data_IF_395126821998
#
_entry.id   IF_395126821998
#
_cell.length_a   1.000
_cell.length_b   1.000
_cell.length_c   1.000
_cell.angle_alpha   90.00
_cell.angle_beta   90.00
_cell.angle_gamma   90.00
#
_symmetry.space_group_name_H-M   'P 1'
#
loop_
_entity.id
_entity.type
_entity.pdbx_description
1 polymer ?
#
# COMPACT_ATOMS: atom_id res chain seq x y z
N UNK A 1 18.83 5.54 -5.57
CA UNK A 1 19.86 6.02 -5.97
C UNK A 1 21.04 6.73 -4.40
N UNK A 2 19.99 7.67 -3.93
CA UNK A 2 20.63 9.11 -2.99
C UNK A 2 20.70 8.01 -1.86
N UNK A 3 19.80 7.18 -1.25
CA UNK A 3 19.72 6.47 0.05
C UNK A 3 20.92 5.51 -0.36
N UNK A 4 21.46 5.32 -1.16
CA UNK A 4 22.81 4.28 -1.40
C UNK A 4 23.81 4.76 -1.44
N UNK A 5 23.93 6.04 -1.43
CA UNK A 5 25.01 6.94 -1.85
C UNK A 5 25.32 7.50 -0.63
N UNK A 6 24.75 7.98 -0.03
CA UNK A 6 24.46 8.83 1.49
C UNK A 6 24.52 8.27 2.62
N UNK A 7 24.15 6.66 2.25
CA UNK A 7 23.97 5.51 3.55
C UNK A 7 25.27 5.06 3.65
N UNK A 8 25.72 4.46 2.47
CA UNK A 8 26.83 3.72 2.37
C UNK A 8 28.42 4.64 2.40
N UNK A 9 28.38 5.56 2.03
CA UNK A 9 29.16 6.94 1.46
C UNK A 9 29.91 6.27 0.01
N UNK A 10 29.28 6.36 -1.07
CA UNK A 10 29.88 5.89 -2.14
C UNK A 10 30.49 7.38 -3.09
N UNK A 11 31.19 6.97 -3.70
CA UNK A 11 31.51 8.11 -4.86
C UNK A 11 31.84 9.33 -4.14
N UNK A 12 32.93 8.80 -3.11
CA UNK A 12 33.08 10.28 -2.27
C UNK A 12 32.45 10.81 -1.10
N UNK A 13 31.60 10.56 -1.37
CA UNK A 13 30.19 10.86 0.32
C UNK A 13 31.07 10.80 1.57
N UNK A 14 30.47 11.61 2.57
CA UNK A 14 30.57 10.65 3.43
C UNK A 14 29.96 9.58 4.08
N UNK A 15 29.92 8.81 4.83
CA UNK A 15 29.04 7.53 5.52
C UNK A 15 27.62 8.78 6.65
N UNK A 16 26.94 8.62 6.05
CA UNK A 16 25.98 9.30 7.00
C UNK A 16 25.00 8.60 7.61
N UNK A 17 25.33 7.06 7.48
CA UNK A 17 24.09 6.06 7.79
C UNK A 17 22.79 6.44 7.66
N UNK A 18 21.78 6.38 9.02
CA UNK A 18 20.67 7.00 9.11
C UNK A 18 20.27 8.15 8.94
N UNK A 19 21.01 9.12 9.08
CA UNK A 19 20.95 10.83 8.24
C UNK A 19 21.17 10.45 6.95
N UNK A 20 21.99 10.02 6.33
CA UNK A 20 22.06 9.75 4.94
C UNK A 20 20.65 9.12 4.10
N UNK A 21 20.39 8.04 5.04
CA UNK A 21 18.58 7.72 4.63
C UNK A 21 17.60 8.92 4.28
N UNK A 22 17.47 9.86 5.50
CA UNK A 22 16.59 10.94 5.63
C UNK A 22 16.78 11.62 4.53
N UNK A 23 17.85 12.40 4.36
CA UNK A 23 18.59 13.14 3.40
C UNK A 23 18.40 13.14 2.40
N UNK A 24 18.49 11.45 1.99
CA UNK A 24 18.74 11.24 0.20
C UNK A 24 17.09 10.79 0.12
N UNK A 25 16.31 10.66 0.71
CA UNK A 25 14.88 10.46 0.94
C UNK A 25 14.53 12.39 0.51
N UNK A 26 15.06 13.19 1.02
CA UNK A 26 14.05 14.56 0.58
C UNK A 26 14.67 14.97 -0.63
N UNK A 27 16.12 14.67 -0.80
CA UNK A 27 16.68 15.19 -2.35
C UNK A 27 15.71 14.00 -3.32
N UNK A 28 15.14 13.13 -3.03
CA UNK A 28 14.71 12.23 -4.25
C UNK A 28 13.02 12.76 -4.27
N UNK A 29 12.15 13.58 -3.06
CA UNK A 29 11.27 14.31 -3.21
C UNK A 29 11.58 15.63 -3.92
N UNK A 30 12.85 16.26 -3.76
CA UNK A 30 12.94 17.10 -4.48
C UNK A 30 13.04 17.44 -5.88
N UNK A 31 14.05 16.31 -5.96
CA UNK A 31 13.94 15.91 -7.81
C UNK A 31 12.24 15.57 -8.36
N UNK A 32 11.95 15.06 -7.63
CA UNK A 32 10.22 14.55 -8.17
C UNK A 32 9.36 15.87 -8.70
N UNK A 33 9.86 16.78 -7.29
CA UNK A 33 8.93 17.84 -7.25
C UNK A 33 9.57 18.62 -8.64
N UNK A 34 10.24 18.89 -8.88
CA UNK A 34 11.48 19.51 -10.13
C UNK A 34 11.18 19.42 -11.20
N UNK A 35 10.96 17.74 -11.28
CA UNK A 35 10.36 16.98 -12.85
C UNK A 35 9.10 17.26 -13.19
N UNK A 36 8.02 17.39 -11.91
CA UNK A 36 6.75 17.66 -12.27
C UNK A 36 6.56 18.84 -13.21
N UNK A 37 7.11 20.18 -12.12
CA UNK A 37 7.08 21.42 -12.61
C UNK A 37 7.51 21.58 -14.10
N UNK A 38 8.89 20.62 -14.33
CA UNK A 38 9.67 21.32 -15.54
C UNK A 38 8.65 20.36 -16.54
N UNK A 39 7.88 19.08 -16.41
CA UNK A 39 7.34 18.58 -17.56
C UNK A 39 5.74 19.30 -17.62
N UNK A 40 5.00 19.99 -16.40
CA UNK A 40 4.04 20.56 -16.47
C UNK A 40 4.24 22.01 -17.43
N UNK A 41 4.90 22.71 -17.09
CA UNK A 41 5.87 23.61 -17.90
C UNK A 41 5.84 23.57 -19.50
N UNK A 42 6.16 22.22 -20.12
CA UNK A 42 6.70 21.83 -21.16
C UNK A 42 5.50 21.50 -21.84
N UNK A 43 4.91 20.70 -20.97
CA UNK A 43 3.45 19.19 -21.77
C UNK A 43 2.37 20.00 -21.25
N UNK A 44 1.64 20.69 -20.80
CA UNK A 44 0.68 20.80 -20.10
C UNK A 44 0.34 22.73 -20.59
N UNK A 45 -0.60 23.12 -20.93
CA UNK A 45 -1.17 24.27 -21.40
C UNK A 45 -1.51 25.08 -20.03
N UNK A 46 -0.43 25.53 -19.73
CA UNK A 46 -0.81 26.37 -18.38
C UNK A 46 -2.00 27.55 -18.37
N UNK A 47 -2.11 27.98 -19.33
CA UNK A 47 -3.31 28.95 -19.78
C UNK A 47 -4.24 28.91 -19.57
N UNK A 48 -4.72 27.42 -20.59
CA UNK A 48 -6.21 26.79 -20.58
C UNK A 48 -6.41 26.19 -18.85
N UNK A 49 -5.38 25.99 -18.23
CA UNK A 49 -6.18 25.22 -17.10
C UNK A 49 -5.58 26.32 -15.43
N UNK A 50 -5.27 27.38 -15.97
CA UNK A 50 -5.33 28.41 -15.36
C UNK A 50 -3.84 28.41 -14.48
N UNK A 51 -3.20 27.58 -14.83
CA UNK A 51 -1.82 27.26 -13.46
C UNK A 51 -1.00 28.56 -13.64
N UNK A 52 -0.78 29.35 -13.90
CA UNK A 52 0.17 30.80 -13.92
C UNK A 52 -1.06 31.68 -12.67
N UNK A 53 -2.08 31.32 -12.38
CA UNK A 53 -2.62 32.66 -11.85
C UNK A 53 -3.00 31.65 -10.41
N UNK A 54 -2.48 32.93 -9.26
CA UNK A 54 -3.19 32.58 -7.69
C UNK A 54 -4.29 32.10 -7.71
N UNK A 55 -4.62 31.17 -7.23
CA UNK A 55 -6.32 30.97 -7.20
C UNK A 55 -6.65 31.88 -6.19
N UNK A 56 -7.91 32.88 -6.69
CA UNK A 56 -8.40 33.28 -5.23
C UNK A 56 -9.25 32.33 -4.08
N UNK A 57 -8.82 32.88 -3.11
CA UNK A 57 -9.06 31.79 -1.98
C UNK A 57 -11.18 32.23 -2.27
N UNK A 58 -11.50 30.73 -2.27
CA UNK A 58 -12.91 30.05 -2.53
C UNK A 58 -13.36 29.32 -0.93
N UNK A 59 -14.03 29.85 -0.26
CA UNK A 59 -14.79 29.19 1.14
C UNK A 59 -15.50 28.25 1.06
N UNK A 60 -16.60 28.37 -0.41
CA UNK A 60 -17.39 27.86 -0.72
C UNK A 60 -17.01 26.21 -0.95
N UNK A 61 -16.05 26.20 -2.17
CA UNK A 61 -14.96 25.19 -2.58
C UNK A 61 -13.84 24.94 -1.58
N UNK A 62 -13.95 25.13 -0.58
CA UNK A 62 -12.59 25.17 -0.14
C UNK A 62 -13.31 23.87 1.72
N UNK A 63 -14.99 24.08 1.98
CA UNK A 63 -15.53 23.37 2.39
C UNK A 63 -16.49 22.16 1.96
N UNK A 64 -16.46 21.94 0.80
CA UNK A 64 -17.02 20.99 -0.36
C UNK A 64 -15.63 20.27 -0.71
N UNK A 65 -14.39 21.06 -0.42
CA UNK A 65 -13.39 19.73 -0.68
C UNK A 65 -13.09 18.95 0.95
N UNK A 66 -13.29 20.04 1.87
CA UNK A 66 -13.02 19.50 3.09
C UNK A 66 -13.89 18.47 3.32
N UNK A 67 -15.56 18.47 2.91
CA UNK A 67 -16.52 17.57 3.52
C UNK A 67 -16.35 16.15 3.05
N UNK A 68 -15.26 15.96 1.73
CA UNK A 68 -15.32 15.04 1.07
C UNK A 68 -13.86 13.96 1.80
N UNK A 69 -12.78 14.86 2.02
CA UNK A 69 -11.92 14.76 2.08
C UNK A 69 -11.34 14.40 3.74
N UNK A 70 -12.48 14.78 4.60
CA UNK A 70 -12.02 14.61 6.25
C UNK A 70 -12.64 13.17 6.24
N UNK A 71 -13.31 12.59 5.30
CA UNK A 71 -13.71 11.05 5.12
C UNK A 71 -12.70 10.36 4.54
N UNK A 72 -12.19 10.75 4.13
CA UNK A 72 -11.00 9.78 3.65
C UNK A 72 -9.63 9.86 4.37
N UNK A 73 -8.93 11.04 5.11
CA UNK A 73 -8.31 11.26 6.54
C UNK A 73 -8.85 10.25 7.39
N UNK A 74 -10.11 10.11 7.86
CA UNK A 74 -10.80 9.03 8.75
C UNK A 74 -10.22 8.02 8.13
N UNK A 75 -10.60 7.64 7.23
CA UNK A 75 -10.38 6.16 6.57
C UNK A 75 -8.89 6.19 7.05
N UNK A 76 -7.56 6.69 6.24
CA UNK A 76 -6.35 6.73 6.18
C UNK A 76 -6.18 6.35 7.61
N UNK A 77 -6.06 7.12 8.69
CA UNK A 77 -6.58 7.53 9.91
C UNK A 77 -6.34 5.52 10.58
N UNK A 78 -7.44 5.55 10.77
CA UNK A 78 -7.87 4.21 10.96
C UNK A 78 -7.08 3.19 10.73
N UNK A 79 -7.06 2.36 9.06
CA UNK A 79 -6.01 1.89 8.54
C UNK A 79 -5.06 1.75 8.61
N UNK A 80 -4.26 2.65 9.24
CA UNK A 80 -2.73 3.09 9.31
C UNK A 80 -2.87 2.32 10.89
N UNK A 81 -3.78 2.99 11.81
CA UNK A 81 -4.20 2.29 13.47
C UNK A 81 -3.75 0.94 13.62
N UNK A 82 -4.62 0.22 12.72
CA UNK A 82 -4.98 -1.21 12.34
C UNK A 82 -4.09 -2.17 12.03
N UNK A 83 -3.35 -1.30 11.20
CA UNK A 83 -1.85 -2.00 10.68
C UNK A 83 -0.71 -1.94 11.73
N UNK A 84 -1.04 -0.76 12.11
CA UNK A 84 0.02 -0.69 13.80
C UNK A 84 -0.41 -1.80 14.78
N UNK A 85 -1.64 -1.77 15.06
CA UNK A 85 -2.02 -2.41 16.30
C UNK A 85 -2.10 -4.16 15.72
N UNK A 86 -1.37 -4.80 14.59
CA UNK A 86 -1.30 -5.79 13.85
C UNK A 86 -0.05 -6.32 14.00
N UNK A 87 0.81 -5.22 14.18
CA UNK A 87 2.50 -5.43 14.32
C UNK A 87 2.29 -5.64 16.32
N UNK A 88 1.99 -4.76 16.30
CA UNK A 88 1.80 -4.90 18.44
C UNK A 88 1.32 -6.34 18.48
N UNK A 89 0.46 -7.21 18.43
CA UNK A 89 0.06 -8.82 17.95
C UNK A 89 0.71 -9.25 17.89
N UNK A 90 1.76 -9.10 16.86
CA UNK A 90 2.80 -9.94 16.22
C UNK A 90 4.17 -10.00 17.23
N UNK A 91 4.31 -8.85 17.71
CA UNK A 91 5.68 -8.96 18.62
C UNK A 91 5.28 -9.30 19.83
N UNK A 92 3.83 -9.43 20.36
CA UNK A 92 3.53 -10.34 21.76
C UNK A 92 3.46 -12.12 21.00
N UNK A 93 3.74 -12.15 19.90
CA UNK A 93 4.46 -13.76 19.15
C UNK A 93 5.69 -13.96 19.57
N UNK A 94 6.42 -13.10 19.86
CA UNK A 94 7.46 -12.79 20.15
C UNK A 94 8.68 -12.63 18.81
N UNK A 95 9.65 -12.70 18.87
CA UNK A 95 10.43 -11.75 18.00
C UNK A 95 11.01 -12.79 16.87
N UNK A 96 10.87 -14.03 16.70
CA UNK A 96 10.93 -14.55 15.54
C UNK A 96 9.72 -14.36 14.58
N UNK A 97 8.43 -14.43 15.03
CA UNK A 97 7.31 -14.47 14.56
C UNK A 97 7.26 -13.05 13.59
N UNK A 98 7.90 -11.63 14.46
CA UNK A 98 7.84 -10.44 14.08
C UNK A 98 8.95 -9.97 12.71
N UNK A 99 10.05 -10.96 13.67
CA UNK A 99 10.65 -11.34 11.58
C UNK A 99 10.02 -11.24 10.37
N UNK A 100 9.60 -12.75 10.71
CA UNK A 100 8.39 -13.68 9.53
C UNK A 100 7.55 -12.14 9.24
N UNK A 101 7.23 -11.91 9.71
CA UNK A 101 5.86 -10.50 9.14
C UNK A 101 6.61 -9.52 8.64
N UNK A 102 7.70 -8.99 9.00
CA UNK A 102 8.37 -7.95 8.33
C UNK A 102 9.07 -8.28 7.12
N UNK A 103 9.76 -9.37 6.96
CA UNK A 103 10.10 -10.13 5.42
C UNK A 103 9.28 -9.93 4.38
N UNK A 104 7.78 -10.81 5.18
CA UNK A 104 6.70 -10.92 4.27
C UNK A 104 6.20 -9.52 3.48
N UNK A 105 6.36 -8.95 4.42
CA UNK A 105 5.82 -7.22 4.50
C UNK A 105 6.60 -6.97 3.30
N UNK A 106 7.66 -7.01 3.18
CA UNK A 106 8.36 -6.23 2.39
C UNK A 106 8.54 -7.05 1.33
N UNK A 107 8.39 -8.42 0.98
CA UNK A 107 7.99 -9.26 0.01
C UNK A 107 6.88 -8.62 -0.91
N UNK A 108 5.93 -8.41 -0.15
CA UNK A 108 4.81 -7.81 -0.21
C UNK A 108 4.12 -6.56 -0.83
N UNK A 109 5.89 -6.05 -0.93
CA UNK A 109 5.62 -4.66 -1.40
C UNK A 109 5.50 -4.25 -2.62
N UNK A 110 6.32 -5.31 -3.27
CA UNK A 110 6.17 -4.93 -4.61
C UNK A 110 4.94 -5.33 -5.91
N UNK A 111 4.40 -6.59 -5.20
CA UNK A 111 3.20 -6.56 -5.94
C UNK A 111 1.83 -6.01 -4.97
N UNK A 112 1.76 -5.59 -3.77
CA UNK A 112 1.11 -4.30 -3.93
C UNK A 112 1.20 -2.69 -4.49
N UNK A 113 2.59 -2.65 -4.35
CA UNK A 113 2.40 -1.07 -5.61
C UNK A 113 2.19 -1.16 -6.63
N UNK A 114 2.24 -2.49 -7.76
CA UNK A 114 1.49 -2.52 -9.13
C UNK A 114 0.06 -2.99 -8.41
N UNK A 115 -0.89 -3.33 -8.04
CA UNK A 115 -2.10 -3.59 -7.22
C UNK A 115 -2.55 -2.05 -7.04
N UNK A 116 -1.56 -1.26 -6.22
CA UNK A 116 -2.31 -0.49 -6.07
C UNK A 116 -2.43 1.15 -7.00
N UNK A 117 -1.16 1.10 -7.89
CA UNK A 117 -1.54 1.75 -9.55
C UNK A 117 -2.31 1.46 -10.31
N UNK A 118 -2.94 0.10 -10.71
CA UNK A 118 -4.37 -0.46 -10.82
C UNK A 118 -5.53 0.67 -10.23
N UNK A 119 -5.51 0.40 -9.34
CA UNK A 119 -6.26 0.42 -8.46
C UNK A 119 -6.92 1.78 -8.14
N UNK A 120 -5.49 2.72 -7.92
CA UNK A 120 -5.87 4.30 -7.87
C UNK A 120 -6.11 4.58 -9.27
N UNK A 121 -5.54 4.26 -10.73
CA UNK A 121 -5.64 4.86 -11.96
C UNK A 121 -7.83 4.18 -12.38
N UNK A 122 -7.72 3.34 -11.39
CA UNK A 122 -9.16 2.78 -12.30
C UNK A 122 -10.65 4.17 -11.54
N UNK A 123 -9.79 4.09 -9.79
CA UNK A 123 -10.73 5.36 -9.51
C UNK A 123 -11.11 6.64 -9.93
N UNK A 124 -9.48 7.18 -10.70
CA UNK A 124 -9.65 8.52 -11.09
C UNK A 124 -10.45 8.44 -12.69
N UNK A 125 -10.46 7.00 -13.09
CA UNK A 125 -10.94 6.89 -14.57
C UNK A 125 -12.37 7.20 -13.90
N UNK A 126 -12.92 6.30 -13.59
CA UNK A 126 -14.38 6.18 -12.67
C UNK A 126 -15.09 7.72 -12.40
N UNK A 127 -14.12 8.16 -11.47
CA UNK A 127 -14.33 9.54 -11.38
C UNK A 127 -14.92 10.60 -12.24
N UNK A 128 -13.95 10.56 -13.39
CA UNK A 128 -13.60 11.16 -14.98
C UNK A 128 -15.39 10.79 -15.93
N UNK A 129 -15.56 9.15 -15.79
CA UNK A 129 -16.38 8.93 -16.72
C UNK A 129 -17.75 9.26 -16.12
N UNK A 130 -17.89 9.67 -14.45
CA UNK A 130 -19.04 10.19 -14.26
C UNK A 130 -19.05 11.17 -14.20
N UNK A 131 -18.11 12.00 -14.07
CA UNK A 131 -17.90 13.50 -14.58
C UNK A 131 -18.82 13.68 -15.95
N UNK A 132 -18.13 13.25 -16.99
CA UNK A 132 -18.23 13.47 -18.68
C UNK A 132 -20.06 12.45 -18.71
N UNK A 133 -20.85 11.84 -17.24
CA UNK A 133 -22.08 11.14 -17.61
C UNK A 133 -22.03 9.84 -18.40
N UNK A 134 -20.82 9.26 -18.33
CA UNK A 134 -20.80 8.29 -19.29
C UNK A 134 -20.92 6.63 -18.25
N UNK A 135 -21.74 6.42 -17.69
CA UNK A 135 -21.76 5.86 -16.48
C UNK A 135 -21.79 4.40 -16.51
N UNK A 136 -22.44 3.99 -17.80
CA UNK A 136 -22.72 2.35 -18.18
C UNK A 136 -21.27 2.20 -18.64
N UNK A 137 -20.09 3.38 -19.28
CA UNK A 137 -18.53 2.55 -19.12
C UNK A 137 -17.80 2.25 -17.83
N UNK A 138 -18.48 2.36 -16.46
CA UNK A 138 -17.57 2.24 -14.90
C UNK A 138 -17.45 1.12 -14.98
N UNK A 139 -18.70 -0.11 -15.18
CA UNK A 139 -18.32 -1.24 -15.32
C UNK A 139 -17.39 -2.04 -16.06
N UNK A 140 -17.44 -1.63 -17.11
CA UNK A 140 -16.02 -1.96 -17.76
C UNK A 140 -14.65 -1.68 -17.69
N UNK A 141 -14.57 -0.48 -17.37
CA UNK A 141 -13.57 0.07 -17.03
C UNK A 141 -12.63 -0.38 -15.89
N UNK A 142 -13.72 -0.93 -14.54
CA UNK A 142 -13.50 -1.51 -13.66
C UNK A 142 -12.82 -3.63 -13.69
N UNK A 143 -13.66 -3.78 -14.98
CA UNK A 143 -13.32 -5.17 -15.42
C UNK A 143 -11.72 -5.60 -15.73
N UNK A 144 -11.60 -4.08 -16.82
CA UNK A 144 -10.38 -3.86 -17.46
C UNK A 144 -9.48 -3.90 -16.41
N UNK A 145 -9.08 -3.03 -15.54
CA UNK A 145 -8.19 -2.55 -14.78
C UNK A 145 -7.88 -4.20 -13.63
N UNK A 146 -8.94 -4.79 -13.11
CA UNK A 146 -8.81 -5.81 -12.73
C UNK A 146 -7.95 -6.96 -13.73
N UNK A 147 -8.39 -6.99 -14.67
CA UNK A 147 -8.06 -7.89 -15.93
C UNK A 147 -6.46 -7.60 -16.08
N UNK A 148 -5.83 -6.22 -16.21
CA UNK A 148 -4.54 -6.16 -16.57
C UNK A 148 -3.60 -6.04 -15.11
N UNK A 149 -4.59 -5.61 -14.02
CA UNK A 149 -3.63 -5.57 -12.92
C UNK A 149 -3.22 -7.09 -12.53
N UNK A 150 -4.25 -8.14 -12.73
CA UNK A 150 -3.96 -9.50 -12.90
C UNK A 150 -2.38 -9.96 -14.14
N UNK A 151 -2.41 -9.50 -14.88
CA UNK A 151 -1.36 -9.60 -15.97
C UNK A 151 -0.12 -9.25 -15.85
N UNK A 152 0.18 -8.32 -14.67
CA UNK A 152 0.92 -8.28 -14.17
C UNK A 152 1.75 -8.42 -12.27
N UNK A 153 0.53 -8.58 -11.98
CA UNK A 153 0.53 -9.45 -10.43
C UNK A 153 1.20 -10.95 -10.54
N UNK A 154 0.29 -11.07 -11.20
CA UNK A 154 0.27 -13.17 -11.27
C UNK A 154 1.27 -13.72 -11.90
N UNK A 155 2.03 -12.98 -12.64
CA UNK A 155 3.69 -13.68 -12.87
C UNK A 155 4.52 -12.82 -11.51
N UNK A 156 4.44 -12.37 -10.87
CA UNK A 156 4.85 -12.07 -9.72
C UNK A 156 4.80 -13.26 -8.49
N UNK A 157 3.22 -13.35 -8.22
CA UNK A 157 3.27 -14.27 -7.44
C UNK A 157 3.53 -15.62 -7.87
N UNK A 158 3.45 -15.55 -9.41
CA UNK A 158 4.02 -17.41 -9.48
C UNK A 158 5.45 -17.68 -9.23
N UNK A 159 6.05 -16.51 -9.61
CA UNK A 159 7.77 -16.74 -9.68
C UNK A 159 7.98 -16.29 -8.08
N UNK A 160 7.47 -15.99 -7.34
CA UNK A 160 7.36 -15.84 -5.69
C UNK A 160 7.31 -17.64 -5.38
N UNK A 161 5.95 -17.81 -5.62
CA UNK A 161 5.77 -19.55 -5.39
C UNK A 161 6.94 -20.50 -5.84
N UNK A 162 7.36 -20.35 -6.97
CA UNK A 162 8.23 -21.46 -7.62
C UNK A 162 9.21 -21.22 -7.12
N UNK A 163 10.23 -19.93 -6.75
CA UNK A 163 11.24 -19.76 -5.87
C UNK A 163 11.07 -19.10 -4.82
N UNK A 164 10.79 -19.67 -3.93
CA UNK A 164 10.47 -18.91 -2.48
C UNK A 164 11.75 -18.53 -1.56
N UNK A 165 13.47 -19.66 -2.23
CA UNK A 165 13.95 -19.39 -1.19
C UNK A 165 15.00 -18.14 -1.84
N UNK A 166 14.79 -18.05 -3.34
CA UNK A 166 15.83 -17.20 -4.00
C UNK A 166 15.02 -15.42 -3.67
N UNK A 167 13.55 -15.60 -3.37
CA UNK A 167 13.20 -13.83 -2.71
C UNK A 167 13.83 -13.86 -1.38
N UNK A 168 13.67 -14.66 -0.25
CA UNK A 168 13.55 -14.74 1.31
C UNK A 168 14.50 -14.51 1.31
N UNK A 169 15.85 -14.96 0.63
CA UNK A 169 17.56 -15.05 0.74
C UNK A 169 18.28 -13.18 0.37
N UNK A 170 17.06 -12.73 -0.20
CA UNK A 170 17.31 -11.37 -0.93
C UNK A 170 17.03 -10.57 1.08
N UNK A 171 16.66 -11.14 1.82
CA UNK A 171 15.77 -10.25 3.39
C UNK A 171 16.71 -10.80 3.96
N UNK A 172 16.96 -12.36 4.25
CA UNK A 172 17.62 -12.87 5.70
C UNK A 172 18.68 -14.01 4.66
N UNK A 173 19.87 -14.28 5.51
CA UNK A 173 20.98 -15.21 5.31
C UNK A 173 20.35 -16.34 6.12
N UNK A 174 19.33 -16.35 6.97
CA UNK A 174 19.40 -17.66 8.00
C UNK A 174 18.06 -18.53 7.36
N UNK A 175 18.76 -19.63 7.59
CA UNK A 175 18.39 -21.07 6.71
C UNK A 175 16.84 -20.89 7.10
N UNK A 176 16.57 -21.23 8.61
CA UNK A 176 16.06 -21.78 9.21
C UNK A 176 14.56 -20.30 9.53
N UNK A 177 15.22 -19.19 9.36
CA UNK A 177 13.83 -18.16 9.14
C UNK A 177 13.29 -17.95 7.54
N UNK A 178 13.98 -18.60 6.67
CA UNK A 178 13.43 -18.75 5.42
C UNK A 178 12.54 -19.86 5.41
N UNK A 179 13.20 -20.68 5.93
CA UNK A 179 12.04 -22.28 5.74
C UNK A 179 10.78 -21.99 6.81
N UNK A 180 11.16 -20.76 7.83
CA UNK A 180 9.96 -20.29 8.40
C UNK A 180 8.98 -19.64 7.60
N UNK A 181 9.44 -19.43 6.72
CA UNK A 181 9.02 -18.04 6.22
C UNK A 181 7.91 -18.67 5.04
N UNK A 182 8.53 -19.48 4.59
CA UNK A 182 7.77 -20.17 2.71
C UNK A 182 6.36 -20.28 3.26
N UNK A 183 5.71 -20.65 4.11
CA UNK A 183 4.43 -20.79 4.39
C UNK A 183 3.25 -20.09 4.56
N UNK A 184 4.06 -18.74 4.95
CA UNK A 184 3.49 -17.23 5.13
C UNK A 184 3.75 -16.34 3.48
N UNK A 185 4.36 -16.92 3.05
CA UNK A 185 4.83 -16.48 1.43
C UNK A 185 3.47 -16.69 0.80
N UNK A 186 3.06 -18.19 0.62
CA UNK A 186 2.34 -18.88 -0.46
C UNK A 186 0.64 -18.02 0.31
N UNK A 187 0.50 -18.29 1.58
CA UNK A 187 -0.73 -17.64 2.08
C UNK A 187 -0.76 -16.20 1.60
N UNK A 188 0.03 -15.64 1.72
CA UNK A 188 0.33 -13.98 0.77
C UNK A 188 0.16 -13.77 -0.47
N UNK A 189 0.52 -14.86 -1.29
CA UNK A 189 0.41 -15.00 -3.18
C UNK A 189 -1.34 -15.13 -2.75
N UNK A 190 -2.08 -16.49 -2.29
CA UNK A 190 -3.13 -16.78 -2.11
C UNK A 190 -4.35 -15.57 -1.75
N UNK A 191 -3.91 -14.44 -1.22
CA UNK A 191 -4.48 -13.20 -0.76
C UNK A 191 -4.40 -12.46 -1.63
N UNK A 192 -3.36 -12.14 -2.83
CA UNK A 192 -3.82 -11.63 -3.83
C UNK A 192 -4.91 -11.25 -4.78
N UNK A 193 -4.84 -12.93 -5.05
CA UNK A 193 -6.40 -13.31 -5.64
C UNK A 193 -7.20 -12.76 -5.79
N UNK A 194 -7.69 -12.43 -4.17
CA UNK A 194 -8.55 -11.53 -3.93
C UNK A 194 -8.41 -10.11 -3.60
N UNK A 195 -7.21 -10.10 -3.14
CA UNK A 195 -6.91 -8.34 -3.06
C UNK A 195 -6.69 -7.82 -4.16
N UNK A 196 -6.39 -7.67 -5.24
CA UNK A 196 -6.76 -7.22 -6.40
C UNK A 196 -7.78 -6.84 -7.04
N UNK A 197 -8.97 -7.40 -6.88
CA UNK A 197 -10.20 -6.95 -7.38
C UNK A 197 -10.82 -6.33 -6.29
N UNK A 198 -10.73 -6.64 -5.02
CA UNK A 198 -11.11 -6.29 -4.04
C UNK A 198 -10.41 -4.51 -3.74
N UNK A 199 -8.95 -4.01 -4.08
CA UNK A 199 -8.42 -2.52 -4.40
C UNK A 199 -8.97 -1.99 -5.39
N UNK A 200 -9.45 -2.73 -6.19
CA UNK A 200 -9.90 -2.24 -7.44
C UNK A 200 -10.89 -1.60 -7.15
N UNK A 201 -12.04 -2.73 -7.08
CA UNK A 201 -13.86 -2.01 -6.28
C UNK A 201 -13.72 -0.53 -5.56
N UNK A 202 -12.85 -1.16 -4.30
CA UNK A 202 -12.35 -0.03 -3.30
C UNK A 202 -12.26 1.23 -3.71
N UNK A 203 -10.92 0.96 -4.74
CA UNK A 203 -10.28 2.78 -5.19
C UNK A 203 -11.97 3.09 -6.68
N UNK A 204 -13.34 2.32 -7.14
CA UNK A 204 -13.55 3.12 -7.86
C UNK A 204 -14.43 3.37 -7.02
N UNK A 205 -15.41 2.93 -5.48
CA UNK A 205 -16.39 3.41 -4.62
C UNK A 205 -15.65 4.60 -4.35
N UNK A 206 -13.88 4.94 -4.01
CA UNK A 206 -14.04 6.20 -3.56
C UNK A 206 -14.25 7.43 -4.75
N UNK A 207 -13.47 6.50 -5.91
CA UNK A 207 -14.02 7.30 -7.31
C UNK A 207 -15.25 7.97 -7.73
N UNK A 208 -16.32 7.45 -6.59
CA UNK A 208 -17.16 8.04 -7.07
C UNK A 208 -17.84 9.42 -6.53
N UNK A 209 -16.71 9.04 -5.57
CA UNK A 209 -16.76 10.57 -4.42
C UNK A 209 -17.84 10.41 -2.94
N UNK A 210 -18.05 9.37 -3.05
CA UNK A 210 -19.46 8.55 -2.01
C UNK A 210 -18.05 7.90 -0.63
N UNK A 211 -17.12 9.20 -0.21
CA UNK A 211 -16.24 8.51 0.55
C UNK A 211 -16.79 8.31 2.09
N UNK A 212 -18.18 8.49 2.02
CA UNK A 212 -18.34 7.93 3.42
C UNK A 212 -19.22 6.63 3.59
N UNK A 213 -19.34 6.37 2.33
CA UNK A 213 -19.72 4.44 2.27
C UNK A 213 -18.21 4.02 1.59
N UNK A 214 -17.58 4.33 1.17
CA UNK A 214 -16.20 4.04 0.99
C UNK A 214 -15.24 3.47 2.49
N UNK A 215 -15.73 4.35 3.49
CA UNK A 215 -15.03 4.50 4.78
C UNK A 215 -16.06 3.50 5.48
N UNK A 216 -17.46 3.30 5.38
CA UNK A 216 -18.33 2.86 6.45
C UNK A 216 -17.96 0.91 5.77
N UNK A 217 -17.62 1.07 4.51
CA UNK A 217 -17.08 -0.20 3.90
C UNK A 217 -15.72 -0.79 4.67
N UNK A 218 -14.77 0.36 4.89
CA UNK A 218 -13.56 -0.14 5.59
C UNK A 218 -13.68 -0.35 6.95
N UNK A 219 -14.55 -0.20 7.64
CA UNK A 219 -14.34 0.23 9.22
C UNK A 219 -15.36 -1.08 9.20
N UNK A 220 -16.14 -2.27 8.60
CA UNK A 220 -16.74 -3.34 8.40
C UNK A 220 -15.48 -4.13 8.06
N UNK A 221 -14.44 -3.94 7.30
CA UNK A 221 -13.74 -5.09 6.96
C UNK A 221 -12.87 -4.74 8.23
N UNK A 222 -12.07 -3.70 8.47
CA UNK A 222 -11.28 -3.84 9.46
C UNK A 222 -11.76 -4.09 10.81
N UNK A 223 -12.77 -3.91 11.35
CA UNK A 223 -13.62 -4.92 12.44
C UNK A 223 -13.60 -6.19 12.80
N UNK A 224 -13.92 -6.76 11.10
CA UNK A 224 -13.67 -8.80 11.30
C UNK A 224 -12.27 -8.87 11.22
N UNK A 225 -11.21 -7.89 10.79
CA UNK A 225 -9.95 -8.15 10.58
C UNK A 225 -9.27 -8.34 12.16
N UNK A 226 -9.46 -6.91 12.84
CA UNK A 226 -9.58 -6.77 14.00
C UNK A 226 -9.67 -7.77 15.20
N UNK A 227 -11.05 -8.43 15.30
CA UNK A 227 -11.54 -9.59 16.08
C UNK A 227 -11.01 -10.86 15.75
N UNK A 228 -10.81 -10.55 14.13
CA UNK A 228 -9.89 -11.96 13.80
C UNK A 228 -8.65 -12.34 14.45
N UNK A 229 -8.38 -11.44 14.47
CA UNK A 229 -6.44 -11.21 14.69
C UNK A 229 -6.84 -11.25 16.05
N UNK A 230 -7.55 -11.17 17.42
CA UNK A 230 -7.28 -10.46 18.48
C UNK A 230 -7.58 -12.12 18.89
N UNK A 231 -8.40 -12.77 18.04
CA UNK A 231 -8.72 -13.93 19.05
C UNK A 231 -7.70 -15.30 18.32
N UNK A 232 -7.23 -15.30 17.20
CA UNK A 232 -5.92 -16.19 16.79
C UNK A 232 -5.02 -16.11 17.59
N UNK A 233 -4.70 -14.60 18.05
CA UNK A 233 -3.04 -14.50 18.95
C UNK A 233 -3.77 -14.98 20.36
N UNK A 234 -4.89 -14.47 20.61
CA UNK A 234 -5.38 -15.27 22.13
C UNK A 234 -5.52 -17.00 21.77
N UNK A 235 -6.06 -17.10 20.96
CA UNK A 235 -5.63 -18.74 20.44
C UNK A 235 -4.79 -19.69 20.38
N UNK A 236 -4.03 -18.60 19.87
CA UNK A 236 -1.96 -19.70 20.17
C UNK A 236 -0.94 -19.46 20.98
N UNK A 237 -1.55 -17.96 21.82
CA UNK A 237 -1.09 -17.97 23.30
C UNK A 237 -1.75 -19.12 24.61
N UNK A 238 -2.81 -19.56 24.68
CA UNK A 238 -3.49 -20.22 25.18
C UNK A 238 -3.28 -21.89 24.94
N UNK A 239 -2.96 -21.94 23.49
CA UNK A 239 -2.26 -22.97 22.91
C UNK A 239 -0.64 -23.64 23.65
N UNK A 240 0.30 -22.45 23.48
CA UNK A 240 1.26 -22.54 23.79
C UNK A 240 1.43 -22.55 25.20
N UNK A 241 0.78 -22.02 26.65
CA UNK A 241 0.55 -22.85 27.83
C UNK A 241 0.14 -23.94 28.03
N UNK A 242 -0.94 -24.58 27.28
CA UNK A 242 -1.30 -25.99 27.47
C UNK A 242 -0.04 -26.97 27.24
N UNK A 243 0.82 -26.34 25.74
CA UNK A 243 1.95 -27.33 25.37
C UNK A 243 3.54 -26.99 26.47
N UNK A 244 3.24 -26.05 27.07
CA UNK A 244 4.61 -25.74 27.99
C UNK A 244 4.38 -26.25 29.69
N UNK A 245 2.95 -26.91 29.75
CA UNK A 245 2.51 -27.72 30.86
C UNK A 245 2.55 -28.93 31.12
N UNK A 246 3.12 -29.43 29.70
CA UNK A 246 3.36 -30.65 29.89
C UNK A 246 4.76 -31.53 29.29
N UNK A 247 6.05 -30.28 29.69
CA UNK A 247 7.48 -30.32 29.36
C UNK A 247 7.92 -30.08 30.65
#
# INVERSE_FOLDING_TARGET
VFNYILIFGKFGFPQLGIAGAAIGSSLAEMVSVIFFIIYTWKRIDCRKYALNILPKFQGKTLKRILNVSVWTMIQNFVSLSTWFMFFLFVEHLGERSLAIANIIRNVSGIPFMIAMAFASTCGSLVSNLIGAGEQDCVRGTIRQHIRIGYIFVLPILIFFCLFPDLILRIYTDMPDLRAASVPSLWVLCSAYLVLVPANVYFQSVSGTGNTRTALAMELCVLAIYVTYSAYSVSYTHLRAHETGAYL
#
